data_IF_005716330235
#
_entry.id   IF_005716330235
#
_cell.length_a   1.000
_cell.length_b   1.000
_cell.length_c   1.000
_cell.angle_alpha   90.00
_cell.angle_beta   90.00
_cell.angle_gamma   90.00
#
_symmetry.space_group_name_H-M   'P 1'
#
loop_
_entity.id
_entity.type
_entity.pdbx_description
1 polymer ?
#
# COMPACT_ATOMS: atom_id res chain seq x y z
N UNK A 1 -5.15 21.17 -23.27
CA UNK A 1 -5.47 20.95 -22.28
C UNK A 1 -4.61 21.11 -20.59
N UNK A 2 -4.86 21.40 -19.57
CA UNK A 2 -4.49 22.21 -18.17
C UNK A 2 -4.54 20.54 -17.24
N UNK A 3 -3.72 19.71 -16.63
CA UNK A 3 -3.12 19.06 -16.42
C UNK A 3 -3.65 19.09 -14.91
N UNK A 4 -4.84 18.63 -14.45
CA UNK A 4 -5.44 18.49 -12.84
C UNK A 4 -4.42 17.78 -12.25
N UNK A 5 -3.82 18.12 -11.23
CA UNK A 5 -2.97 17.58 -10.32
C UNK A 5 -3.28 17.11 -8.54
N UNK A 6 -3.79 15.73 -8.41
CA UNK A 6 -3.74 16.04 -6.58
C UNK A 6 -2.76 15.93 -5.98
N UNK A 7 -2.42 16.88 -5.26
CA UNK A 7 -1.45 16.97 -4.21
C UNK A 7 -1.97 15.68 -2.85
N UNK A 8 -1.03 14.55 -2.44
CA UNK A 8 -1.51 13.97 -1.30
C UNK A 8 -0.78 14.13 -0.57
N UNK A 9 -0.69 14.46 1.17
CA UNK A 9 -0.16 14.35 1.87
C UNK A 9 0.34 13.50 2.67
N UNK A 10 1.57 13.33 3.36
CA UNK A 10 1.70 11.98 4.54
C UNK A 10 0.52 11.55 5.10
N UNK A 11 -0.14 12.64 5.65
CA UNK A 11 -0.84 12.58 6.61
C UNK A 11 -2.34 11.45 5.66
N UNK A 12 -2.65 12.14 4.65
CA UNK A 12 -3.52 11.61 3.36
C UNK A 12 -3.07 10.03 3.68
N UNK A 13 -1.82 10.20 2.50
CA UNK A 13 -1.69 9.02 2.39
C UNK A 13 -1.45 7.77 3.64
N UNK A 14 -1.05 8.09 4.94
CA UNK A 14 -1.10 7.11 5.90
C UNK A 14 -2.54 7.09 6.24
N UNK A 15 -3.42 7.69 6.43
CA UNK A 15 -4.73 7.44 6.42
C UNK A 15 -5.34 6.67 5.86
N UNK A 16 -5.49 7.10 4.24
CA UNK A 16 -5.59 6.12 3.26
C UNK A 16 -5.15 4.49 3.44
N UNK A 17 -3.75 4.06 3.48
CA UNK A 17 -2.94 3.33 3.92
C UNK A 17 -4.23 2.59 4.90
N UNK A 18 -4.18 2.89 6.29
CA UNK A 18 -4.92 2.67 7.20
C UNK A 18 -6.09 2.42 7.60
N UNK A 19 -7.15 2.57 6.45
CA UNK A 19 -8.30 2.52 5.94
C UNK A 19 -8.14 1.01 5.16
N UNK A 20 -7.03 1.33 4.38
CA UNK A 20 -6.54 -0.19 3.56
C UNK A 20 -6.40 -1.32 4.58
N UNK A 21 -6.03 -1.17 5.46
CA UNK A 21 -5.41 -2.81 6.40
C UNK A 21 -6.57 -2.62 7.29
N UNK A 22 -7.45 -1.90 7.39
CA UNK A 22 -8.34 -1.97 8.01
C UNK A 22 -9.91 -2.81 7.39
N UNK A 23 -9.72 -2.59 5.95
CA UNK A 23 -10.75 -3.29 5.13
C UNK A 23 -10.22 -4.49 4.88
N UNK A 24 -8.84 -4.96 5.05
CA UNK A 24 -8.44 -6.24 4.59
C UNK A 24 -8.38 -6.98 6.23
N UNK A 25 -8.20 -6.62 7.34
CA UNK A 25 -8.74 -7.27 8.03
C UNK A 25 -10.04 -7.61 8.96
N UNK A 26 -11.09 -6.87 8.39
CA UNK A 26 -12.35 -7.03 8.22
C UNK A 26 -12.68 -8.43 7.50
N UNK A 27 -12.10 -8.72 6.51
CA UNK A 27 -12.64 -10.16 5.72
C UNK A 27 -12.12 -11.18 6.85
N UNK A 28 -11.77 -11.02 7.81
CA UNK A 28 -11.10 -12.16 8.28
C UNK A 28 -10.36 -13.76 7.16
N UNK A 29 -9.44 -13.24 6.43
CA UNK A 29 -8.92 -14.22 5.33
C UNK A 29 -7.47 -14.18 6.05
N UNK A 30 -6.61 -14.88 6.30
CA UNK A 30 -5.67 -15.50 6.30
C UNK A 30 -5.20 -14.83 5.01
N UNK A 31 -3.67 -14.63 5.55
CA UNK A 31 -2.75 -13.52 4.31
C UNK A 31 -1.13 -14.08 4.84
N UNK A 32 -0.66 -14.26 4.07
CA UNK A 32 0.70 -15.22 4.45
C UNK A 32 1.73 -14.09 4.19
N UNK A 33 1.42 -13.42 2.98
CA UNK A 33 2.65 -12.50 2.73
C UNK A 33 1.91 -11.12 1.73
N UNK A 34 2.81 -10.09 1.73
CA UNK A 34 2.29 -8.93 1.16
C UNK A 34 3.48 -8.76 -0.38
N UNK A 35 3.50 -8.61 -1.54
CA UNK A 35 3.64 -8.43 -2.79
C UNK A 35 3.80 -7.45 -2.99
N UNK A 36 4.96 -6.43 -2.53
CA UNK A 36 4.64 -5.15 -3.06
C UNK A 36 5.25 -4.94 -4.84
N UNK A 37 4.55 -3.91 -5.43
CA UNK A 37 5.33 -3.68 -7.14
C UNK A 37 5.90 -2.29 -6.56
N UNK A 38 7.44 -2.46 -7.00
CA UNK A 38 7.84 -1.51 -6.98
C UNK A 38 7.95 -0.58 -8.48
N UNK A 39 8.39 1.01 -8.16
CA UNK A 39 8.60 1.50 -7.11
C UNK A 39 7.77 2.42 -6.01
N UNK A 40 6.07 2.07 -6.84
CA UNK A 40 5.04 3.08 -5.91
C UNK A 40 4.47 2.57 -4.98
N UNK A 41 4.56 0.65 -4.54
CA UNK A 41 3.98 -0.44 -3.67
C UNK A 41 4.99 0.04 -2.62
N UNK A 42 5.77 0.31 -2.48
CA UNK A 42 7.00 0.64 -1.75
C UNK A 42 6.70 0.87 -0.40
N UNK A 43 6.09 2.21 -0.04
CA UNK A 43 5.67 2.95 1.18
C UNK A 43 4.91 2.00 1.16
N UNK A 44 3.59 2.21 0.85
CA UNK A 44 1.97 1.45 1.44
C UNK A 44 2.31 0.10 1.88
N UNK A 45 3.22 -0.85 1.17
CA UNK A 45 3.49 -1.96 1.15
C UNK A 45 4.51 -2.25 3.39
N UNK A 46 5.29 -1.25 3.12
CA UNK A 46 5.99 -1.12 4.60
C UNK A 46 4.79 -0.73 5.67
N UNK A 47 4.11 0.17 5.31
CA UNK A 47 2.93 0.41 6.32
C UNK A 47 2.01 -0.55 6.46
N UNK A 48 1.36 -1.39 5.14
CA UNK A 48 0.96 -2.28 5.57
C UNK A 48 1.33 -3.74 6.53
N UNK A 49 2.78 -4.09 5.96
CA UNK A 49 3.48 -4.98 6.77
C UNK A 49 3.32 -4.74 8.75
N UNK A 50 3.49 -3.66 8.91
CA UNK A 50 3.02 -3.26 10.55
C UNK A 50 1.54 -3.44 10.85
N UNK A 51 0.91 -2.83 10.14
CA UNK A 51 -0.39 -3.01 10.86
C UNK A 51 -0.99 -4.69 10.53
N UNK A 52 -0.85 -5.20 9.39
CA UNK A 52 -1.21 -6.53 8.99
C UNK A 52 0.20 -7.83 9.97
N UNK A 53 0.85 -7.10 10.47
CA UNK A 53 1.93 -8.32 11.14
C UNK A 53 2.62 -9.52 10.06
N UNK A 54 2.57 -9.41 8.79
CA UNK A 54 2.80 -10.43 7.79
C UNK A 54 3.97 -10.21 6.97
N UNK A 55 5.03 -11.22 6.52
CA UNK A 55 6.47 -10.51 5.73
C UNK A 55 6.17 -10.26 4.51
N UNK A 56 7.00 -8.88 3.67
CA UNK A 56 6.65 -8.20 2.63
C UNK A 56 8.08 -8.64 1.64
N UNK A 57 7.24 -9.09 0.75
CA UNK A 57 8.18 -9.31 -0.72
C UNK A 57 8.18 -7.92 -1.86
N UNK A 58 9.27 -7.76 -2.79
CA UNK A 58 9.38 -6.98 -3.63
C UNK A 58 9.31 -7.17 -4.64
N UNK A 59 8.67 -7.00 -5.90
CA UNK A 59 8.81 -7.39 -7.10
C UNK A 59 8.63 -5.83 -7.94
N UNK A 60 9.98 -5.82 -9.27
CA UNK A 60 10.11 -4.38 -9.78
C UNK A 60 9.26 -4.34 -11.17
N UNK A 61 8.38 -3.82 -11.61
CA UNK A 61 7.73 -3.60 -12.67
C UNK A 61 7.89 -2.77 -13.95
N UNK A 62 8.21 -2.54 -15.18
CA UNK A 62 8.18 -1.76 -15.83
C UNK A 62 7.35 -1.92 -17.13
N UNK A 63 6.97 -0.46 -17.39
CA UNK A 63 6.16 0.14 -18.33
C UNK A 63 6.40 0.35 -19.88
N UNK A 64 6.88 -0.06 -20.52
CA UNK A 64 7.39 0.09 -22.09
C UNK A 64 6.56 1.00 -22.64
#
# INVERSE_FOLDING_TARGET
MAAQYLAVTWNEYHTLSQNLAESILRQKIPLDEIVAIARGGLSVGLILTDFLRIPISTITIQSY
#
